data_IF_685661265461
#
_entry.id   IF_685661265461
#
_cell.length_a   1.000
_cell.length_b   1.000
_cell.length_c   1.000
_cell.angle_alpha   90.00
_cell.angle_beta   90.00
_cell.angle_gamma   90.00
#
_symmetry.space_group_name_H-M   'P 1'
#
loop_
_entity.id
_entity.type
_entity.pdbx_description
1 polymer ?
#
# COMPACT_ATOMS: atom_id res chain seq x y z
N UNK A 1 10.46 0.34 45.29
CA UNK A 1 11.51 1.65 44.24
C UNK A 1 10.45 1.13 42.83
N UNK A 2 9.45 1.73 42.24
CA UNK A 2 8.78 1.55 41.62
C UNK A 2 9.07 2.91 40.49
N UNK A 3 9.28 2.03 39.15
CA UNK A 3 9.46 3.18 38.38
C UNK A 3 8.84 2.68 36.89
N UNK A 4 7.91 3.91 36.16
CA UNK A 4 6.64 3.97 35.73
C UNK A 4 7.11 4.63 34.70
N UNK A 5 7.19 4.51 33.53
CA UNK A 5 7.46 5.30 32.25
C UNK A 5 5.61 4.89 31.73
N UNK A 6 5.43 6.18 31.20
CA UNK A 6 3.56 6.39 30.42
C UNK A 6 4.07 6.73 29.05
N UNK A 7 3.42 6.12 28.19
CA UNK A 7 2.86 6.33 26.47
C UNK A 7 3.32 7.95 26.01
N UNK A 8 3.79 8.00 24.92
CA UNK A 8 3.52 8.97 24.10
C UNK A 8 2.23 9.32 23.29
N UNK A 9 1.59 10.19 23.48
CA UNK A 9 -0.16 10.13 22.96
C UNK A 9 0.41 11.37 21.57
N UNK A 10 0.23 10.55 20.55
CA UNK A 10 0.10 10.77 19.19
C UNK A 10 -1.77 11.50 19.03
N UNK A 11 -2.04 12.48 18.28
CA UNK A 11 -3.64 12.61 18.15
C UNK A 11 -3.48 13.56 16.46
N UNK A 12 -4.33 13.27 15.70
CA UNK A 12 -4.52 13.83 14.56
C UNK A 12 -6.23 14.55 14.37
N UNK A 13 -6.53 15.47 13.81
CA UNK A 13 -7.96 16.07 13.96
C UNK A 13 -8.04 16.40 12.37
N UNK A 14 -9.57 16.01 11.97
CA UNK A 14 -9.43 16.43 10.11
C UNK A 14 -10.60 16.88 9.95
N UNK A 15 -11.10 18.08 9.41
CA UNK A 15 -11.94 18.68 8.81
C UNK A 15 -11.79 19.65 7.94
N UNK A 16 -12.61 18.86 6.53
CA UNK A 16 -12.28 19.30 5.00
C UNK A 16 -13.81 19.03 4.48
N UNK A 17 -14.03 20.30 3.41
CA UNK A 17 -15.13 20.04 2.70
C UNK A 17 -14.69 19.34 1.50
N UNK A 18 -15.10 18.26 1.03
CA UNK A 18 -14.38 17.18 -0.25
C UNK A 18 -14.86 17.95 -1.44
N UNK A 19 -16.39 17.78 -1.83
CA UNK A 19 -16.65 18.74 -2.93
C UNK A 19 -18.07 19.94 -2.46
N UNK A 20 -17.33 20.81 -3.80
CA UNK A 20 -18.07 22.31 -3.26
C UNK A 20 -19.73 21.88 -4.17
N UNK A 21 -20.79 22.78 -3.30
CA UNK A 21 -21.50 23.04 -3.50
C UNK A 21 -21.84 24.19 -4.36
N UNK A 22 -22.97 23.74 -5.74
CA UNK A 22 -23.33 25.01 -6.39
C UNK A 22 -24.10 24.85 -7.92
N UNK A 23 -24.70 25.98 -8.19
CA UNK A 23 -24.92 25.80 -9.57
C UNK A 23 -23.70 25.87 -10.64
N UNK A 24 -23.39 24.95 -11.74
CA UNK A 24 -22.46 24.90 -12.65
C UNK A 24 -23.05 25.24 -13.81
N UNK A 25 -23.46 26.22 -15.03
CA UNK A 25 -24.02 26.45 -16.16
C UNK A 25 -22.63 26.31 -16.64
N UNK A 26 -22.97 25.53 -17.92
CA UNK A 26 -21.32 25.83 -19.14
C UNK A 26 -21.42 26.91 -19.77
N UNK A 27 -21.02 26.59 -21.46
CA UNK A 27 -21.68 27.43 -22.30
C UNK A 27 -22.94 28.40 -22.77
N UNK A 28 -23.84 27.72 -21.86
CA UNK A 28 -25.27 28.36 -21.90
C UNK A 28 -25.83 29.55 -20.58
N UNK A 29 -24.67 29.32 -20.16
CA UNK A 29 -25.01 30.62 -19.14
C UNK A 29 -25.89 30.66 -18.38
N UNK A 30 -26.15 31.85 -17.18
CA UNK A 30 -27.44 31.60 -15.91
C UNK A 30 -28.19 32.73 -15.99
N UNK A 31 -29.32 32.46 -15.76
CA UNK A 31 -30.20 33.56 -16.03
C UNK A 31 -30.93 33.13 -14.33
N UNK A 32 -30.73 33.54 -13.46
CA UNK A 32 -30.79 33.05 -11.64
C UNK A 32 -31.86 34.37 -11.42
N UNK A 33 -33.14 34.20 -10.93
CA UNK A 33 -34.04 35.08 -10.35
C UNK A 33 -34.75 34.63 -8.65
N UNK A 34 -34.28 35.35 -7.71
CA UNK A 34 -34.80 34.99 -6.66
C UNK A 34 -35.13 36.16 -5.91
N UNK A 35 -36.93 36.04 -5.61
CA UNK A 35 -37.07 37.03 -4.68
C UNK A 35 -36.47 37.45 -3.34
N UNK A 36 -36.28 36.29 -2.37
CA UNK A 36 -35.47 36.68 -1.53
C UNK A 36 -34.01 36.38 -1.74
N UNK A 37 -33.07 36.22 -0.18
CA UNK A 37 -32.46 36.42 0.07
C UNK A 37 -31.31 35.07 -0.61
N UNK A 38 -29.79 35.35 -0.99
CA UNK A 38 -29.29 34.29 -1.52
C UNK A 38 -27.98 34.19 -0.76
N UNK A 39 -27.85 32.91 0.20
CA UNK A 39 -27.15 32.98 0.99
C UNK A 39 -25.85 31.67 0.27
N UNK A 40 -24.90 31.95 0.12
CA UNK A 40 -23.63 30.84 0.00
C UNK A 40 -22.82 30.73 1.28
N UNK A 41 -22.19 29.80 1.90
CA UNK A 41 -21.68 28.97 2.24
C UNK A 41 -20.55 28.09 1.98
N UNK A 42 -19.31 28.56 1.53
CA UNK A 42 -18.58 27.93 0.90
C UNK A 42 -19.20 27.32 -0.61
N UNK A 43 -20.43 27.75 -1.11
CA UNK A 43 -20.59 27.33 -2.25
C UNK A 43 -20.53 28.10 -3.71
N UNK A 44 -21.23 27.92 -4.96
CA UNK A 44 -20.21 28.50 -6.00
C UNK A 44 -21.89 28.97 -6.90
N UNK A 45 -21.71 30.33 -7.84
CA UNK A 45 -22.22 30.00 -8.96
C UNK A 45 -21.82 30.23 -10.10
N UNK A 46 -21.15 29.49 -11.11
CA UNK A 46 -20.27 30.02 -12.06
C UNK A 46 -20.91 29.27 -13.17
N UNK A 47 -20.60 30.11 -14.11
CA UNK A 47 -20.51 29.73 -15.71
C UNK A 47 -19.55 29.84 -16.84
N UNK A 48 -18.96 29.12 -17.71
CA UNK A 48 -18.17 29.38 -18.25
C UNK A 48 -18.60 30.48 -19.68
N UNK A 49 -19.74 30.71 -20.03
CA UNK A 49 -20.16 31.79 -20.73
C UNK A 49 -19.69 32.77 -20.59
N UNK A 50 -20.40 33.96 -21.71
CA UNK A 50 -19.75 35.41 -21.72
C UNK A 50 -20.95 36.11 -20.80
N UNK A 51 -20.34 36.98 -20.23
CA UNK A 51 -20.59 37.69 -19.37
C UNK A 51 -22.05 38.43 -19.36
N UNK A 52 -21.97 38.68 -20.48
CA UNK A 52 -23.73 38.95 -21.32
C UNK A 52 -24.89 37.97 -21.03
N UNK A 53 -24.46 36.80 -21.15
CA UNK A 53 -25.40 35.66 -20.39
C UNK A 53 -25.55 35.28 -19.36
N UNK A 54 -25.11 35.57 -18.37
CA UNK A 54 -24.73 35.55 -17.02
C UNK A 54 -25.64 36.48 -15.98
N UNK A 55 -26.70 36.68 -16.03
CA UNK A 55 -27.63 37.31 -14.58
C UNK A 55 -27.90 36.74 -13.33
N UNK A 56 -27.76 37.16 -12.49
CA UNK A 56 -28.04 37.09 -11.11
C UNK A 56 -28.98 38.09 -10.67
N UNK A 57 -30.21 38.23 -10.39
CA UNK A 57 -31.26 38.72 -9.79
C UNK A 57 -31.44 38.87 -8.34
N UNK A 58 -31.42 39.15 -7.53
CA UNK A 58 -31.98 38.79 -6.33
C UNK A 58 -31.99 39.76 -4.97
N UNK A 59 -32.81 39.31 -4.28
CA UNK A 59 -33.72 40.55 -2.82
C UNK A 59 -32.27 41.20 -2.52
N UNK A 60 -31.32 39.77 -1.61
CA UNK A 60 -30.07 40.46 -1.04
C UNK A 60 -29.27 39.41 -1.01
N UNK A 61 -27.69 39.61 -0.88
CA UNK A 61 -26.49 38.63 -0.93
C UNK A 61 -25.89 38.03 0.51
N UNK A 62 -25.74 36.90 1.10
CA UNK A 62 -24.59 36.88 1.85
C UNK A 62 -24.17 35.71 1.50
N UNK A 63 -22.67 35.89 1.70
CA UNK A 63 -21.29 34.96 1.72
C UNK A 63 -20.56 34.94 2.61
N UNK A 64 -20.19 33.45 3.00
CA UNK A 64 -19.17 32.71 3.98
C UNK A 64 -18.26 31.93 3.52
N UNK A 65 -17.29 31.49 3.84
CA UNK A 65 -16.24 30.84 3.20
C UNK A 65 -15.96 29.31 4.63
N UNK A 66 -15.73 28.34 4.14
CA UNK A 66 -15.56 27.22 5.10
C UNK A 66 -14.00 27.01 5.47
N UNK A 67 -13.43 27.08 6.69
CA UNK A 67 -12.08 26.76 6.70
C UNK A 67 -12.07 25.19 6.99
N UNK A 68 -10.91 24.30 5.69
CA UNK A 68 -10.27 23.09 5.56
C UNK A 68 -9.06 22.86 6.75
N UNK A 69 -9.00 22.07 7.71
CA UNK A 69 -7.68 21.84 8.53
C UNK A 69 -6.80 20.58 8.85
N UNK A 70 -6.25 20.01 8.92
CA UNK A 70 -5.68 18.81 9.55
C UNK A 70 -4.55 19.06 10.50
N UNK A 71 -4.92 18.47 11.13
CA UNK A 71 -3.45 19.34 12.86
C UNK A 71 -3.16 17.79 12.99
N UNK A 72 -1.76 17.35 13.62
CA UNK A 72 -1.40 16.32 14.07
C UNK A 72 -0.27 16.66 15.00
N UNK A 73 -0.39 16.49 16.34
CA UNK A 73 0.65 16.70 17.91
C UNK A 73 0.94 15.07 18.40
N UNK A 74 1.82 15.67 19.04
CA UNK A 74 3.29 14.37 19.66
C UNK A 74 3.71 14.90 20.66
N UNK A 75 3.43 14.22 21.32
CA UNK A 75 4.31 14.60 22.63
C UNK A 75 4.78 13.68 23.52
N UNK A 76 6.51 13.91 23.82
CA UNK A 76 7.24 13.02 24.46
C UNK A 76 7.22 13.89 26.12
N UNK A 77 7.40 12.87 27.15
CA UNK A 77 7.61 13.03 28.38
C UNK A 77 8.44 11.69 29.27
N UNK A 78 10.01 12.57 29.71
CA UNK A 78 10.82 12.05 30.03
C UNK A 78 11.11 11.43 31.71
N UNK A 79 11.50 10.49 32.10
CA UNK A 79 11.46 9.80 33.08
C UNK A 79 12.60 10.21 33.55
N UNK A 80 12.33 10.89 35.02
CA UNK A 80 13.47 11.05 36.27
C UNK A 80 13.57 9.78 37.16
N UNK A 81 15.00 9.49 37.82
CA UNK A 81 14.89 8.40 38.50
C UNK A 81 14.90 8.82 39.88
N UNK A 82 14.43 7.97 41.52
CA UNK A 82 14.64 7.80 42.64
C UNK A 82 13.57 7.77 43.29
N UNK A 83 13.47 7.14 44.40
CA UNK A 83 13.39 7.03 45.88
C UNK A 83 12.24 6.86 46.16
N UNK A 84 12.40 6.35 47.50
CA UNK A 84 11.15 5.84 48.10
C UNK A 84 10.21 7.10 48.85
N UNK A 85 8.72 5.88 49.03
CA UNK A 85 7.27 6.72 49.74
C UNK A 85 7.21 8.24 50.31
N UNK A 86 6.03 8.31 50.01
CA UNK A 86 5.27 9.76 51.03
C UNK A 86 5.36 10.83 50.54
N UNK A 87 5.21 11.26 49.84
CA UNK A 87 3.94 12.70 49.05
C UNK A 87 4.11 13.87 48.75
N UNK A 88 3.57 13.73 47.38
CA UNK A 88 3.15 15.21 46.72
C UNK A 88 3.83 16.61 47.63
N UNK A 89 4.23 17.46 46.70
CA UNK A 89 3.80 18.89 46.39
C UNK A 89 5.14 20.08 46.10
N UNK A 90 5.99 19.18 45.29
CA UNK A 90 7.51 20.35 44.63
C UNK A 90 6.59 19.94 43.05
N UNK A 91 6.04 20.03 42.65
CA UNK A 91 5.37 20.84 41.50
C UNK A 91 6.27 21.98 41.60
N UNK A 92 6.50 22.36 40.29
CA UNK A 92 6.27 23.62 39.70
C UNK A 92 7.39 24.48 38.33
N UNK A 93 8.88 23.96 38.51
CA UNK A 93 9.88 25.16 38.14
C UNK A 93 10.64 24.98 37.36
N UNK A 94 11.19 23.49 36.84
CA UNK A 94 12.59 23.44 36.45
C UNK A 94 11.75 22.74 34.34
N UNK A 95 11.12 23.42 33.51
CA UNK A 95 12.09 24.06 32.60
C UNK A 95 11.93 23.17 31.33
N UNK A 96 10.86 22.26 30.34
CA UNK A 96 10.30 23.48 29.04
C UNK A 96 11.61 22.77 28.01
N UNK A 97 10.54 22.67 26.72
CA UNK A 97 11.48 22.20 25.10
C UNK A 97 11.52 20.53 24.92
N UNK A 98 10.67 20.13 23.83
CA UNK A 98 9.90 20.66 23.02
C UNK A 98 8.82 19.72 22.04
N UNK A 99 7.40 20.09 22.14
CA UNK A 99 6.43 19.92 21.06
C UNK A 99 6.53 19.70 19.35
N UNK A 100 6.85 19.00 18.73
CA UNK A 100 6.13 19.23 17.42
C UNK A 100 4.85 18.95 16.77
N UNK A 101 4.49 20.23 16.41
CA UNK A 101 3.01 20.19 16.10
C UNK A 101 2.89 20.34 14.55
N UNK A 102 2.63 19.79 13.20
CA UNK A 102 2.11 19.77 12.09
C UNK A 102 1.12 19.78 11.49
N UNK A 103 0.50 20.32 10.85
CA UNK A 103 -0.69 20.86 10.13
C UNK A 103 -0.70 21.47 9.07
N UNK A 104 -2.10 21.27 8.25
CA UNK A 104 -2.33 21.84 7.02
C UNK A 104 -3.72 22.63 6.86
N UNK A 105 -3.81 23.80 6.27
CA UNK A 105 -5.13 24.73 5.94
C UNK A 105 -5.42 24.81 4.62
N UNK A 106 -6.40 25.16 4.38
CA UNK A 106 -7.40 25.20 3.38
C UNK A 106 -8.40 25.93 3.47
N UNK A 107 -9.76 26.76 2.40
CA UNK A 107 -10.63 26.88 2.58
C UNK A 107 -11.58 26.73 1.04
N UNK A 108 -12.66 26.75 1.36
CA UNK A 108 -13.75 26.43 0.66
C UNK A 108 -14.62 28.01 0.45
N UNK A 109 -14.26 29.29 -0.29
CA UNK A 109 -14.47 30.42 -0.53
C UNK A 109 -15.90 30.37 -1.40
N UNK A 110 -16.89 31.00 -0.89
CA UNK A 110 -17.95 31.49 -1.71
C UNK A 110 -17.83 32.16 -2.90
N UNK A 111 -18.15 31.91 -4.17
CA UNK A 111 -18.21 32.38 -5.00
C UNK A 111 -18.85 32.71 -6.76
N UNK A 112 -19.29 33.49 -7.22
CA UNK A 112 -20.26 33.81 -8.06
C UNK A 112 -19.34 34.42 -9.13
N UNK A 113 -19.62 33.62 -10.29
CA UNK A 113 -19.26 34.39 -11.35
C UNK A 113 -19.30 35.31 -12.49
N UNK A 114 -18.43 36.13 -12.99
CA UNK A 114 -19.08 37.49 -13.53
C UNK A 114 -19.98 37.28 -14.22
N UNK A 115 -20.77 38.59 -14.13
CA UNK A 115 -21.84 38.60 -14.92
C UNK A 115 -22.36 40.01 -14.02
N UNK A 116 -23.67 40.20 -14.65
CA UNK A 116 -24.56 41.21 -14.16
C UNK A 116 -25.16 40.73 -12.71
N UNK A 117 -25.41 41.51 -12.11
CA UNK A 117 -26.01 40.91 -10.92
C UNK A 117 -26.83 42.65 -10.41
N UNK A 118 -27.99 42.26 -10.03
CA UNK A 118 -29.24 43.09 -9.88
C UNK A 118 -29.45 42.74 -8.28
N UNK A 119 -29.34 43.93 -7.26
CA UNK A 119 -30.45 43.68 -6.00
C UNK A 119 -31.39 44.55 -5.86
N UNK A 120 -32.57 43.48 -5.83
CA UNK A 120 -33.99 44.55 -5.70
C UNK A 120 -34.54 45.19 -4.17
N UNK A 121 -33.40 44.47 -3.13
CA UNK A 121 -33.93 44.99 -1.81
C UNK A 121 -32.64 45.87 -1.52
N UNK A 122 -32.44 47.03 -1.58
CA UNK A 122 -31.09 47.76 -1.47
C UNK A 122 -31.90 48.86 -0.30
N UNK A 123 -32.99 49.07 0.41
CA UNK A 123 -32.94 49.55 1.22
C UNK A 123 -32.93 48.59 2.62
N UNK A 124 -33.30 47.01 2.65
CA UNK A 124 -33.02 46.21 3.48
C UNK A 124 -31.07 45.72 3.60
N UNK A 125 -30.69 46.13 2.07
CA UNK A 125 -28.77 45.81 2.23
C UNK A 125 -28.39 47.16 3.19
N UNK A 126 -28.54 48.13 3.05
CA UNK A 126 -27.91 49.11 3.39
C UNK A 126 -28.28 49.20 5.81
N UNK A 127 -29.44 48.38 5.98
CA UNK A 127 -29.75 48.27 7.23
C UNK A 127 -28.65 46.86 7.67
N UNK A 128 -28.44 46.50 6.81
CA UNK A 128 -26.99 45.17 7.29
C UNK A 128 -26.02 46.58 6.92
N UNK A 129 -25.75 47.49 7.16
CA UNK A 129 -24.44 48.48 7.26
C UNK A 129 -23.45 48.40 5.73
N UNK A 130 -24.24 47.62 4.64
CA UNK A 130 -23.43 48.35 3.50
C UNK A 130 -23.69 48.41 2.10
N UNK A 131 -23.24 49.26 1.23
CA UNK A 131 -24.08 49.68 0.13
C UNK A 131 -24.05 48.55 -0.73
N UNK A 132 -24.68 48.68 -1.67
CA UNK A 132 -25.19 47.42 -2.41
C UNK A 132 -24.15 47.49 -3.66
N UNK A 133 -23.12 48.63 -4.32
CA UNK A 133 -22.05 48.35 -5.08
C UNK A 133 -20.71 48.06 -4.39
N UNK A 134 -20.90 48.33 -2.81
CA UNK A 134 -19.92 47.24 -2.33
C UNK A 134 -19.97 46.42 -1.77
N UNK A 135 -21.37 45.82 -1.93
CA UNK A 135 -21.40 44.30 -1.49
C UNK A 135 -21.20 43.46 -3.26
N UNK A 136 -21.28 44.05 -4.25
CA UNK A 136 -21.60 43.60 -5.53
C UNK A 136 -19.66 43.85 -5.28
N UNK A 137 -19.11 44.64 -5.27
CA UNK A 137 -17.69 44.82 -5.51
C UNK A 137 -16.78 43.70 -4.45
N UNK A 138 -17.29 43.36 -3.27
CA UNK A 138 -16.42 42.55 -2.54
C UNK A 138 -16.69 40.67 -2.59
N UNK A 139 -17.10 40.22 -3.96
CA UNK A 139 -17.95 39.04 -4.07
C UNK A 139 -16.36 38.43 -4.76
N UNK A 140 -16.37 37.58 -4.70
CA UNK A 140 -15.44 36.70 -4.95
C UNK A 140 -15.80 36.16 -6.23
N UNK A 141 -15.35 36.32 -7.39
CA UNK A 141 -16.09 35.80 -8.69
C UNK A 141 -14.79 35.22 -9.27
N UNK A 142 -13.88 34.55 -8.25
CA UNK A 142 -12.85 33.26 -8.93
C UNK A 142 -13.15 32.05 -8.43
N UNK A 143 -14.08 31.48 -9.71
CA UNK A 143 -15.24 30.21 -9.18
C UNK A 143 -14.17 29.09 -8.91
N UNK A 144 -13.25 29.36 -10.32
CA UNK A 144 -12.12 27.81 -10.23
C UNK A 144 -11.72 27.60 -9.47
N UNK A 145 -10.66 28.31 -8.42
CA UNK A 145 -9.57 28.40 -8.08
C UNK A 145 -10.77 28.39 -6.44
N UNK A 146 -11.93 28.60 -6.23
CA UNK A 146 -12.86 28.66 -4.75
C UNK A 146 -12.83 27.29 -4.17
N UNK A 147 -11.91 26.70 -4.57
CA UNK A 147 -12.18 25.51 -3.61
C UNK A 147 -10.71 24.53 -3.51
N UNK A 148 -10.48 24.88 -2.02
CA UNK A 148 -8.79 24.24 -1.43
C UNK A 148 -9.19 22.90 -0.18
N UNK A 149 -9.11 21.78 -0.80
CA UNK A 149 -9.33 20.50 -0.05
C UNK A 149 -7.66 20.36 1.06
N UNK A 150 -8.22 19.96 2.14
CA UNK A 150 -7.05 19.41 2.75
C UNK A 150 -7.07 17.70 3.26
N UNK A 151 -5.66 17.36 3.00
CA UNK A 151 -5.51 15.93 3.07
C UNK A 151 -4.49 15.53 5.06
N UNK A 152 -5.66 14.66 5.51
CA UNK A 152 -5.04 13.92 6.64
C UNK A 152 -3.53 13.35 6.53
N UNK A 153 -2.99 13.94 8.00
CA UNK A 153 -1.29 13.74 8.22
C UNK A 153 -0.99 12.26 8.87
N UNK A 154 0.16 11.82 8.53
CA UNK A 154 1.17 10.96 9.58
C UNK A 154 2.10 10.86 8.77
N UNK A 155 3.33 11.40 8.97
CA UNK A 155 3.80 12.88 8.54
C UNK A 155 5.62 12.00 7.71
N UNK A 156 6.16 11.06 7.98
CA UNK A 156 7.48 10.63 6.92
C UNK A 156 7.43 9.19 6.16
N UNK A 157 6.08 8.84 5.80
CA UNK A 157 6.07 7.93 5.03
C UNK A 157 5.18 7.71 3.66
N UNK A 158 4.89 8.82 3.69
CA UNK A 158 4.08 9.84 2.52
C UNK A 158 4.56 10.34 1.29
N UNK A 159 5.60 10.86 2.06
CA UNK A 159 6.22 11.73 0.32
C UNK A 159 6.94 10.80 -1.02
N UNK A 160 7.39 9.41 -0.57
CA UNK A 160 7.81 8.90 -1.85
C UNK A 160 6.72 8.22 -2.76
N UNK A 161 5.57 8.11 -2.53
CA UNK A 161 4.33 6.99 -2.86
C UNK A 161 3.29 8.19 -3.54
N UNK A 162 3.69 9.38 -2.94
CA UNK A 162 2.25 10.53 -3.44
C UNK A 162 2.93 10.61 -4.88
N UNK A 163 3.84 10.91 -5.40
CA UNK A 163 3.81 11.56 -6.61
C UNK A 163 3.86 10.71 -8.16
N UNK A 164 3.00 9.44 -7.47
CA UNK A 164 2.34 8.38 -9.22
C UNK A 164 1.11 8.70 -8.54
N UNK A 165 0.53 8.85 -7.74
CA UNK A 165 -1.12 8.50 -7.11
C UNK A 165 -2.35 9.83 -7.14
N UNK A 166 -1.15 10.53 -8.04
CA UNK A 166 -2.57 12.21 -8.02
C UNK A 166 -2.71 11.78 -10.14
N UNK A 167 -1.77 11.74 -10.50
CA UNK A 167 -1.91 11.40 -11.88
C UNK A 167 -2.71 10.35 -12.85
N UNK A 168 -3.41 9.27 -11.67
CA UNK A 168 -3.87 7.69 -12.16
C UNK A 168 -5.14 7.70 -12.25
N UNK A 169 -6.00 8.97 -10.97
CA UNK A 169 -6.93 9.66 -10.64
C UNK A 169 -7.78 10.20 -11.67
N UNK A 170 -6.76 11.40 -12.30
CA UNK A 170 -7.38 12.63 -13.21
C UNK A 170 -8.05 11.83 -14.46
N UNK A 171 -7.31 10.70 -14.83
CA UNK A 171 -7.58 10.15 -16.43
C UNK A 171 -8.53 9.39 -16.54
N UNK A 172 -9.82 10.05 -15.84
CA UNK A 172 -11.38 9.22 -16.40
C UNK A 172 -11.74 9.80 -17.34
N UNK A 173 -11.30 9.22 -18.54
CA UNK A 173 -11.89 9.26 -19.91
C UNK A 173 -12.47 7.46 -19.86
N UNK A 174 -12.40 6.96 -20.76
CA UNK A 174 -13.30 5.58 -21.19
C UNK A 174 -11.78 4.57 -21.16
N UNK A 175 -10.84 5.01 -21.19
CA UNK A 175 -9.36 4.71 -21.16
C UNK A 175 -9.37 4.14 -19.35
N UNK A 176 -9.50 4.67 -18.54
CA UNK A 176 -9.29 5.65 -17.31
C UNK A 176 -10.03 4.10 -16.46
N UNK A 177 -11.43 3.64 -17.04
CA UNK A 177 -11.87 2.63 -16.30
C UNK A 177 -11.69 1.36 -16.75
N UNK A 178 -11.18 2.00 -18.30
CA UNK A 178 -10.33 0.00 -18.31
C UNK A 178 -9.34 -0.42 -17.42
N UNK A 179 -8.05 0.36 -17.39
CA UNK A 179 -7.34 0.50 -16.02
C UNK A 179 -7.71 -0.23 -14.79
N UNK A 180 -8.50 0.63 -14.68
CA UNK A 180 -8.43 -0.23 -13.14
C UNK A 180 -9.27 -1.60 -12.87
N UNK A 181 -10.52 -1.79 -14.14
CA UNK A 181 -11.26 -2.86 -14.51
C UNK A 181 -10.45 -3.85 -14.77
N UNK A 182 -8.99 -3.59 -15.52
CA UNK A 182 -8.09 -5.02 -15.90
C UNK A 182 -7.78 -5.20 -14.76
N UNK A 183 -6.83 -3.93 -13.45
CA UNK A 183 -6.48 -4.76 -12.34
C UNK A 183 -7.26 -5.41 -10.95
N UNK A 184 -8.69 -5.08 -11.44
CA UNK A 184 -9.83 -5.76 -10.88
C UNK A 184 -10.13 -7.26 -11.31
N UNK A 185 -9.95 -7.31 -12.27
CA UNK A 185 -10.32 -8.33 -13.38
C UNK A 185 -8.97 -9.59 -13.12
N UNK A 186 -8.11 -9.14 -13.26
CA UNK A 186 -6.96 -10.35 -12.97
C UNK A 186 -6.56 -10.45 -11.14
N UNK A 187 -6.99 -9.58 -10.37
CA UNK A 187 -7.02 -9.52 -9.12
C UNK A 187 -7.87 -10.51 -8.49
N UNK A 188 -8.75 -10.30 -8.78
CA UNK A 188 -10.91 -10.53 -7.80
C UNK A 188 -11.43 -11.81 -9.34
N UNK A 189 -11.10 -11.76 -10.41
CA UNK A 189 -12.00 -12.35 -11.45
C UNK A 189 -11.56 -13.73 -12.71
N UNK A 190 -10.21 -13.15 -12.10
CA UNK A 190 -9.08 -14.68 -13.08
C UNK A 190 -8.99 -15.25 -12.13
N UNK A 191 -9.31 -16.96 -12.26
CA UNK A 191 -8.87 -17.61 -11.61
C UNK A 191 -7.11 -18.12 -11.31
N UNK A 192 -6.67 -17.93 -10.08
CA UNK A 192 -5.22 -17.85 -9.44
C UNK A 192 -4.78 -19.20 -9.26
N UNK A 193 -4.39 -20.18 -9.76
CA UNK A 193 -4.25 -21.62 -10.28
C UNK A 193 -3.05 -21.93 -9.06
N UNK A 194 -2.98 -22.89 -8.64
CA UNK A 194 -1.24 -23.50 -7.10
C UNK A 194 -1.39 -24.43 -8.23
N UNK A 195 0.23 -24.97 -8.39
CA UNK A 195 0.77 -25.79 -9.02
C UNK A 195 1.85 -26.49 -7.98
N UNK A 196 2.25 -27.86 -8.10
CA UNK A 196 3.44 -28.89 -8.07
C UNK A 196 4.35 -28.65 -9.12
N UNK A 197 5.58 -28.89 -8.39
CA UNK A 197 6.70 -29.18 -9.02
C UNK A 197 6.88 -30.43 -9.33
N UNK A 198 7.08 -30.59 -10.74
CA UNK A 198 7.55 -32.15 -10.94
C UNK A 198 8.87 -32.41 -10.14
N UNK A 199 8.63 -33.73 -9.49
CA UNK A 199 9.69 -34.59 -8.43
C UNK A 199 9.85 -36.01 -9.24
N UNK A 200 10.64 -36.48 -9.16
CA UNK A 200 11.52 -37.96 -9.86
C UNK A 200 11.07 -38.98 -8.48
N UNK A 201 10.89 -40.05 -8.56
CA UNK A 201 10.67 -41.20 -6.79
C UNK A 201 11.24 -41.04 -6.23
N UNK A 202 12.78 -40.54 -6.11
CA UNK A 202 13.80 -40.25 -4.86
C UNK A 202 13.57 -38.49 -4.42
N UNK A 203 12.64 -37.79 -5.09
CA UNK A 203 12.01 -36.60 -4.57
C UNK A 203 13.13 -35.77 -5.12
N UNK A 204 14.11 -35.61 -6.60
CA UNK A 204 14.91 -34.83 -7.47
C UNK A 204 13.67 -33.69 -8.24
N UNK A 205 14.29 -32.62 -8.27
CA UNK A 205 13.12 -31.65 -9.40
C UNK A 205 13.37 -32.33 -10.62
N UNK A 206 12.15 -32.70 -11.29
CA UNK A 206 12.43 -32.55 -12.92
C UNK A 206 12.51 -31.38 -13.80
N UNK A 207 12.99 -31.90 -15.02
CA UNK A 207 13.42 -30.70 -16.04
C UNK A 207 12.76 -31.02 -17.35
N UNK A 208 12.33 -29.80 -18.17
CA UNK A 208 11.98 -30.15 -19.31
C UNK A 208 13.21 -31.23 -19.91
N UNK A 209 13.28 -32.12 -21.12
CA UNK A 209 14.87 -32.62 -21.20
C UNK A 209 14.16 -32.28 -22.79
N UNK A 210 15.18 -32.45 -24.12
CA UNK A 210 15.35 -32.92 -25.60
C UNK A 210 15.30 -34.21 -25.72
N UNK A 211 14.88 -34.71 -26.74
CA UNK A 211 15.04 -35.96 -27.15
C UNK A 211 16.03 -36.83 -26.85
N UNK A 212 17.19 -36.36 -26.19
CA UNK A 212 18.46 -37.09 -25.70
C UNK A 212 18.22 -36.93 -24.69
N UNK A 213 17.28 -36.68 -23.39
CA UNK A 213 17.23 -36.66 -21.87
C UNK A 213 18.08 -35.51 -21.44
N UNK A 214 18.68 -34.40 -22.75
CA UNK A 214 19.42 -33.18 -21.60
C UNK A 214 18.62 -32.18 -21.34
N UNK A 215 18.73 -31.74 -20.28
CA UNK A 215 17.80 -30.96 -19.57
C UNK A 215 17.58 -29.35 -20.59
N UNK A 216 16.53 -28.53 -21.28
CA UNK A 216 16.34 -27.72 -21.45
C UNK A 216 16.72 -26.34 -21.13
N UNK A 217 16.81 -25.39 -21.71
CA UNK A 217 16.87 -24.13 -21.34
C UNK A 217 16.08 -22.83 -21.48
N UNK A 218 15.49 -22.27 -21.25
CA UNK A 218 14.48 -21.09 -21.95
C UNK A 218 15.25 -20.15 -21.97
N UNK A 219 14.68 -19.18 -22.82
CA UNK A 219 15.44 -17.94 -23.30
C UNK A 219 15.98 -17.02 -22.20
N UNK A 220 15.77 -17.19 -20.86
CA UNK A 220 16.68 -16.56 -19.66
C UNK A 220 17.74 -17.21 -19.22
N UNK A 221 17.98 -18.45 -20.31
CA UNK A 221 19.29 -19.46 -20.12
C UNK A 221 19.13 -20.14 -18.88
N UNK A 222 17.65 -20.23 -18.20
CA UNK A 222 17.47 -21.51 -17.10
C UNK A 222 16.81 -22.53 -17.71
N UNK A 223 17.03 -23.52 -16.70
CA UNK A 223 16.39 -24.60 -17.02
C UNK A 223 15.27 -24.69 -16.90
N UNK A 224 13.83 -25.46 -17.87
CA UNK A 224 12.70 -25.22 -17.31
C UNK A 224 12.11 -25.89 -16.60
N UNK A 225 11.60 -25.99 -15.56
CA UNK A 225 11.12 -26.74 -14.38
C UNK A 225 9.96 -27.21 -14.81
N UNK A 226 9.56 -28.69 -14.63
CA UNK A 226 8.39 -29.15 -14.32
C UNK A 226 7.23 -28.99 -13.51
N UNK A 227 6.23 -28.78 -13.83
CA UNK A 227 5.34 -28.73 -12.89
C UNK A 227 3.99 -28.93 -13.40
N UNK A 228 2.66 -29.78 -12.62
CA UNK A 228 1.59 -29.35 -12.77
C UNK A 228 0.33 -28.56 -12.04
N UNK A 229 -0.64 -27.96 -12.81
CA UNK A 229 -1.49 -27.48 -11.83
C UNK A 229 -2.05 -28.07 -11.15
N UNK A 230 -2.70 -28.26 -9.93
CA UNK A 230 -3.65 -28.89 -8.87
C UNK A 230 -5.09 -28.36 -9.61
N UNK A 231 -5.59 -29.90 -9.44
CA UNK A 231 -7.00 -29.87 -9.35
C UNK A 231 -7.79 -29.06 -8.25
N UNK A 232 -8.95 -28.38 -8.28
CA UNK A 232 -9.53 -28.08 -6.94
C UNK A 232 -9.48 -29.02 -5.95
N UNK A 233 -9.81 -30.20 -6.05
CA UNK A 233 -9.71 -31.23 -4.51
C UNK A 233 -8.34 -31.32 -4.36
N UNK A 234 -7.03 -31.33 -5.18
CA UNK A 234 -5.94 -31.88 -4.64
C UNK A 234 -5.05 -30.35 -3.61
N UNK A 235 -5.87 -29.29 -3.94
CA UNK A 235 -5.23 -27.83 -3.21
C UNK A 235 -5.82 -27.59 -1.72
N UNK A 236 -7.03 -28.68 -1.22
CA UNK A 236 -6.90 -29.02 -0.26
C UNK A 236 -5.84 -30.08 0.82
N UNK A 237 -5.68 -30.76 -0.14
CA UNK A 237 -5.15 -32.18 0.31
C UNK A 237 -3.75 -32.05 0.02
N UNK A 238 -2.50 -30.58 -0.05
CA UNK A 238 -1.47 -30.65 -0.02
C UNK A 238 -0.45 -31.71 1.00
N UNK A 239 0.71 -32.58 0.38
CA UNK A 239 1.46 -33.53 0.58
C UNK A 239 2.43 -32.90 1.39
N UNK A 240 3.15 -33.46 2.68
CA UNK A 240 4.25 -32.63 3.19
C UNK A 240 5.59 -33.03 2.52
N UNK A 241 6.69 -32.56 2.83
CA UNK A 241 8.07 -33.02 2.33
C UNK A 241 8.31 -33.94 3.59
N UNK A 242 9.37 -34.40 3.14
CA UNK A 242 10.47 -35.36 3.96
C UNK A 242 10.55 -34.87 5.51
N UNK A 243 10.80 -33.23 5.37
CA UNK A 243 10.53 -32.54 6.30
C UNK A 243 9.35 -31.77 7.11
N UNK A 244 8.30 -32.64 7.05
CA UNK A 244 7.08 -32.37 7.56
C UNK A 244 6.61 -31.31 7.39
N UNK A 245 7.05 -30.35 6.36
CA UNK A 245 6.35 -29.19 6.30
C UNK A 245 5.63 -29.62 4.64
N UNK A 246 4.38 -28.87 4.51
CA UNK A 246 4.22 -27.92 3.12
C UNK A 246 4.58 -26.73 2.59
N UNK A 247 5.51 -27.01 2.02
CA UNK A 247 6.00 -25.79 1.30
C UNK A 247 5.52 -25.06 -0.34
N UNK A 248 5.25 -23.87 0.11
CA UNK A 248 4.23 -23.07 -0.43
C UNK A 248 5.04 -21.93 -0.58
N UNK A 249 4.91 -21.42 -2.43
CA UNK A 249 5.56 -20.42 -2.57
C UNK A 249 4.75 -19.23 -3.62
N UNK A 250 4.66 -17.79 -3.17
CA UNK A 250 3.82 -16.80 -3.83
C UNK A 250 4.84 -16.19 -4.65
N UNK A 251 4.03 -15.96 -5.66
CA UNK A 251 4.92 -15.06 -6.91
C UNK A 251 5.16 -13.61 -7.26
N UNK A 252 6.00 -13.18 -7.00
CA UNK A 252 5.99 -12.08 -7.86
C UNK A 252 5.14 -11.57 -8.92
N UNK A 253 5.46 -9.76 -9.74
CA UNK A 253 4.76 -9.52 -11.03
C UNK A 253 5.93 -9.98 -12.20
N UNK A 254 5.05 -9.90 -13.11
CA UNK A 254 6.27 -10.23 -14.06
C UNK A 254 6.80 -11.85 -14.25
N UNK A 255 6.02 -12.46 -13.45
CA UNK A 255 6.35 -13.83 -13.09
C UNK A 255 5.73 -14.70 -13.91
N UNK A 256 6.12 -15.49 -14.83
CA UNK A 256 5.51 -16.22 -15.87
C UNK A 256 5.07 -17.74 -14.86
N UNK A 257 4.52 -18.76 -15.36
CA UNK A 257 3.96 -20.00 -14.96
C UNK A 257 5.43 -20.68 -14.52
N UNK A 258 6.03 -20.73 -15.66
CA UNK A 258 7.46 -21.19 -15.55
C UNK A 258 8.49 -20.40 -14.97
N UNK A 259 8.61 -19.71 -14.36
CA UNK A 259 9.06 -18.86 -13.63
C UNK A 259 8.85 -18.94 -11.80
N UNK A 260 7.46 -18.99 -12.17
CA UNK A 260 6.88 -19.23 -10.48
C UNK A 260 7.56 -20.91 -10.14
N UNK A 261 7.23 -21.83 -11.01
CA UNK A 261 7.85 -23.07 -10.32
C UNK A 261 9.51 -23.09 -10.09
N UNK A 262 10.22 -22.50 -11.30
CA UNK A 262 11.70 -22.20 -10.92
C UNK A 262 11.73 -21.16 -9.62
N UNK A 263 10.99 -20.22 -9.34
CA UNK A 263 11.12 -19.50 -8.02
C UNK A 263 11.05 -20.38 -7.02
N UNK A 264 9.78 -21.22 -6.87
CA UNK A 264 9.50 -22.49 -5.86
C UNK A 264 11.04 -23.19 -5.80
N UNK A 265 11.11 -23.69 -6.46
CA UNK A 265 12.57 -24.14 -6.59
C UNK A 265 13.88 -23.90 -5.95
N UNK A 266 14.11 -22.22 -6.18
CA UNK A 266 15.32 -21.41 -6.28
C UNK A 266 15.45 -20.80 -4.84
N UNK A 267 13.90 -20.49 -4.17
CA UNK A 267 13.68 -20.56 -2.80
C UNK A 267 13.86 -21.50 -1.55
N UNK A 268 13.30 -22.66 -1.98
CA UNK A 268 13.18 -23.87 -1.19
C UNK A 268 14.71 -24.16 -0.65
N UNK A 269 14.60 -23.89 0.71
CA UNK A 269 16.05 -24.50 1.72
C UNK A 269 16.10 -26.19 1.16
N UNK A 270 15.02 -26.59 0.78
CA UNK A 270 14.94 -28.28 0.66
C UNK A 270 14.35 -28.16 -0.60
N UNK A 271 15.00 -28.71 -1.49
CA UNK A 271 14.07 -28.99 -3.00
C UNK A 271 14.02 -30.30 -2.82
N UNK A 272 13.90 -31.26 -1.94
CA UNK A 272 13.90 -33.13 -1.86
C UNK A 272 12.12 -32.85 -1.39
N UNK A 273 11.37 -32.76 -2.44
CA UNK A 273 10.73 -33.01 -1.52
C UNK A 273 8.67 -32.47 -2.29
N UNK A 274 7.93 -32.59 -2.08
CA UNK A 274 6.53 -31.56 -2.59
C UNK A 274 6.86 -30.07 -2.68
N UNK A 275 7.44 -29.04 -3.36
CA UNK A 275 6.95 -27.99 -3.72
C UNK A 275 5.95 -27.57 -4.26
N UNK A 276 5.22 -26.29 -4.04
CA UNK A 276 4.26 -25.81 -4.25
C UNK A 276 4.32 -24.87 -4.58
N UNK A 277 3.48 -24.03 -5.75
CA UNK A 277 3.45 -22.52 -5.87
C UNK A 277 2.18 -21.55 -6.23
N UNK A 278 1.56 -20.89 -5.64
CA UNK A 278 0.41 -19.85 -6.40
C UNK A 278 1.04 -19.18 -7.34
N UNK A 279 0.05 -19.18 -8.52
CA UNK A 279 0.26 -18.35 -9.44
C UNK A 279 -0.83 -17.50 -9.05
N UNK A 280 -0.34 -16.15 -9.29
CA UNK A 280 -1.23 -14.11 -9.63
C UNK A 280 -1.04 -14.51 -10.92
N UNK A 281 -1.56 -14.78 -11.71
CA UNK A 281 -1.59 -14.20 -13.42
C UNK A 281 -1.10 -12.98 -13.44
N UNK A 282 -0.66 -12.75 -14.75
CA UNK A 282 0.25 -11.51 -14.62
C UNK A 282 -0.38 -10.71 -16.13
N UNK A 283 -0.56 -9.68 -16.30
CA UNK A 283 -0.53 -9.11 -17.67
C UNK A 283 0.41 -8.72 -18.38
N UNK A 284 0.60 -8.74 -19.47
CA UNK A 284 1.93 -8.07 -20.63
C UNK A 284 2.03 -6.55 -20.40
N UNK A 285 1.17 -6.02 -20.13
CA UNK A 285 0.88 -4.63 -19.64
C UNK A 285 1.83 -4.19 -18.32
N UNK A 286 3.06 -3.34 -18.74
CA UNK A 286 3.70 -3.04 -17.20
C UNK A 286 3.15 -2.11 -16.70
N UNK A 287 2.06 -1.30 -16.78
CA UNK A 287 1.86 -0.35 -15.84
C UNK A 287 0.74 -1.30 -15.35
N UNK A 288 0.11 -1.76 -15.82
CA UNK A 288 -1.29 -2.98 -15.19
C UNK A 288 -0.68 -4.09 -14.05
N UNK A 289 0.88 -4.48 -14.59
CA UNK A 289 1.39 -5.34 -13.43
C UNK A 289 1.98 -4.49 -12.20
N UNK A 290 2.64 -3.25 -12.31
CA UNK A 290 2.62 -2.49 -11.05
C UNK A 290 1.60 -1.76 -10.81
N UNK A 291 0.81 -1.46 -11.66
CA UNK A 291 -0.80 -1.09 -10.92
C UNK A 291 -0.98 -1.94 -10.13
N UNK A 292 -1.43 -3.80 -10.20
CA UNK A 292 -1.77 -4.53 -9.42
C UNK A 292 -1.18 -4.38 -8.03
N UNK A 293 0.34 -4.32 -7.85
CA UNK A 293 1.41 -4.54 -6.82
C UNK A 293 1.16 -2.98 -6.10
N UNK A 294 0.88 -1.91 -6.72
CA UNK A 294 0.45 -0.81 -5.80
C UNK A 294 -0.77 -0.86 -5.21
N UNK A 295 -2.41 -1.52 -6.14
CA UNK A 295 -3.45 -1.86 -5.75
C UNK A 295 -2.90 -3.05 -4.20
N UNK A 296 -2.75 -3.69 -4.32
CA UNK A 296 -2.40 -4.44 -3.33
C UNK A 296 -1.50 -3.94 -1.79
N UNK A 297 -0.85 -2.92 -1.94
CA UNK A 297 -0.08 -2.53 -0.87
C UNK A 297 -1.38 -1.42 -0.34
N UNK A 298 -1.54 -0.30 -0.91
CA UNK A 298 -2.82 0.62 -0.40
C UNK A 298 -4.36 -0.19 -0.56
N UNK A 299 -4.66 -0.72 -1.13
CA UNK A 299 -6.24 -0.99 -1.15
C UNK A 299 -6.78 -2.55 -0.71
N UNK A 300 -6.14 -3.52 -0.93
CA UNK A 300 -6.77 -4.92 -0.30
C UNK A 300 -6.31 -4.76 0.90
N UNK A 301 -8.08 -5.83 1.00
CA UNK A 301 -8.14 -6.02 2.65
C UNK A 301 -8.25 -4.36 3.23
N UNK A 302 -8.97 -3.22 2.06
CA UNK A 302 -10.01 -2.65 2.80
C UNK A 302 -11.41 -2.39 3.12
N UNK A 303 -12.42 -1.60 3.36
CA UNK A 303 -13.56 -1.99 3.70
C UNK A 303 -14.02 -2.05 2.29
N UNK A 304 -13.87 -0.87 0.97
CA UNK A 304 -14.00 -1.34 -0.15
C UNK A 304 -13.47 -2.12 -0.65
N UNK A 305 -12.37 -2.87 -0.93
CA UNK A 305 -11.66 -4.06 -1.29
C UNK A 305 -11.49 -4.93 -0.71
N UNK A 306 -11.92 -6.15 -0.92
CA UNK A 306 -11.92 -7.29 -0.22
C UNK A 306 -10.41 -8.17 -0.50
N UNK A 307 -10.44 -9.28 -0.27
CA UNK A 307 -8.86 -10.09 -0.34
C UNK A 307 -8.89 -10.88 -1.89
N UNK A 308 -7.46 -10.64 -2.96
CA UNK A 308 -7.45 -10.97 -4.00
C UNK A 308 -7.29 -13.05 -3.99
N UNK A 309 -7.45 -13.13 -4.97
CA UNK A 309 -7.92 -14.83 -4.84
C UNK A 309 -6.58 -15.31 -4.56
N UNK A 310 -5.33 -15.07 -4.80
CA UNK A 310 -3.72 -15.52 -4.18
C UNK A 310 -3.91 -15.67 -3.15
N UNK A 311 -4.60 -13.97 -2.46
CA UNK A 311 -4.62 -13.74 -0.62
C UNK A 311 -5.75 -14.66 0.29
N UNK A 312 -6.78 -14.80 -0.97
CA UNK A 312 -7.60 -15.94 0.00
C UNK A 312 -7.27 -17.55 -0.41
N UNK A 313 -6.52 -17.71 -0.83
CA UNK A 313 -5.65 -19.51 -1.31
C UNK A 313 -4.22 -19.47 -0.05
N UNK A 314 -3.86 -18.34 -0.03
CA UNK A 314 -2.68 -18.29 1.22
C UNK A 314 -3.55 -18.10 2.71
N UNK A 315 -4.52 -17.56 2.44
CA UNK A 315 -5.51 -17.86 4.19
C UNK A 315 -6.18 -19.38 4.36
N UNK A 316 -6.00 -19.81 2.91
CA UNK A 316 -6.91 -21.08 3.26
C UNK A 316 -5.42 -21.94 3.65
N UNK A 317 -4.17 -21.65 2.64
CA UNK A 317 -3.22 -22.75 3.23
C UNK A 317 -2.43 -22.79 4.69
N UNK A 318 -2.44 -21.50 5.27
CA UNK A 318 -2.01 -21.13 6.40
C UNK A 318 -3.24 -21.74 7.43
N UNK A 319 -4.44 -21.71 7.20
CA UNK A 319 -5.74 -22.44 8.19
C UNK A 319 -5.38 -23.95 8.24
N UNK A 320 -5.20 -24.71 6.96
CA UNK A 320 -4.76 -26.19 7.04
C UNK A 320 -4.07 -25.99 7.02
N UNK A 321 -2.58 -25.56 7.07
CA UNK A 321 -1.41 -26.34 7.36
C UNK A 321 -0.60 -25.65 8.75
N UNK A 322 -0.73 -24.49 8.56
CA UNK A 322 -0.59 -23.33 9.83
C UNK A 322 0.42 -23.92 11.02
N UNK A 323 -0.20 -25.02 11.83
CA UNK A 323 -0.38 -25.29 12.74
C UNK A 323 0.64 -26.78 12.81
N UNK A 324 0.69 -27.52 11.80
CA UNK A 324 0.57 -28.96 11.25
C UNK A 324 2.26 -28.75 10.71
N UNK A 325 2.55 -27.95 10.16
CA UNK A 325 4.05 -27.57 9.35
C UNK A 325 3.85 -27.34 8.57
N UNK A 326 4.13 -25.63 8.02
CA UNK A 326 3.61 -24.66 6.79
C UNK A 326 5.24 -23.98 6.74
N UNK A 327 5.77 -24.37 5.42
CA UNK A 327 6.67 -22.98 4.89
C UNK A 327 6.51 -22.36 3.81
N UNK A 328 6.66 -20.82 4.38
CA UNK A 328 5.62 -19.80 3.30
C UNK A 328 7.23 -19.25 2.65
N UNK A 329 7.66 -19.21 1.37
CA UNK A 329 8.56 -18.12 0.70
C UNK A 329 7.26 -17.25 -0.10
N UNK A 330 8.18 -15.69 0.03
CA UNK A 330 7.08 -14.71 -0.35
C UNK A 330 8.00 -14.16 -1.42
N UNK A 331 8.19 -13.97 -2.82
CA UNK A 331 8.75 -13.04 -3.27
C UNK A 331 8.54 -11.33 -3.77
N UNK A 332 9.53 -10.79 -3.89
CA UNK A 332 8.26 -9.31 -4.36
C UNK A 332 7.46 -9.17 -4.34
N UNK A 333 6.09 -8.62 -4.86
CA UNK A 333 4.62 -9.06 -4.69
C UNK A 333 4.09 -9.77 -4.10
N UNK A 334 4.72 -11.22 -4.07
CA UNK A 334 4.09 -12.35 -3.20
C UNK A 334 4.00 -11.84 -1.98
N UNK A 335 5.23 -11.25 -1.54
CA UNK A 335 5.23 -11.31 0.08
C UNK A 335 3.54 -10.02 0.21
N UNK A 336 3.43 -9.51 -0.31
CA UNK A 336 2.49 -9.18 -0.23
C UNK A 336 1.16 -9.18 0.03
N UNK A 337 0.57 -10.41 -0.87
CA UNK A 337 0.01 -11.46 -0.73
C UNK A 337 -0.08 -12.58 0.55
N UNK A 338 1.17 -12.86 0.73
CA UNK A 338 1.51 -13.55 2.25
C UNK A 338 0.99 -12.37 3.21
N UNK A 339 1.82 -11.13 3.59
CA UNK A 339 0.87 -9.94 4.72
C UNK A 339 0.22 -9.44 4.86
N UNK A 340 -0.83 -9.58 3.14
CA UNK A 340 -2.06 -8.73 3.41
C UNK A 340 -3.02 -9.84 3.97
N UNK A 341 -2.78 -11.30 4.21
CA UNK A 341 -3.80 -12.49 4.23
C UNK A 341 -3.75 -12.30 5.54
N UNK A 342 -2.33 -12.45 5.73
CA UNK A 342 -2.14 -12.64 7.54
C UNK A 342 -3.01 -11.76 8.56
N UNK A 343 -2.27 -10.45 7.85
CA UNK A 343 -2.66 -8.80 8.59
C UNK A 343 -4.47 -8.98 8.68
N UNK A 344 -4.72 -9.33 7.87
CA UNK A 344 -6.57 -9.52 7.27
C UNK A 344 -6.99 -10.51 8.70
N UNK A 345 -6.39 -12.00 9.02
CA UNK A 345 -6.59 -12.48 10.15
C UNK A 345 -6.35 -11.92 11.42
N UNK A 346 -5.62 -11.18 11.56
CA UNK A 346 -5.19 -10.24 12.37
C UNK A 346 -6.35 -8.80 12.89
N UNK A 347 -6.99 -8.46 11.87
CA UNK A 347 -7.84 -7.37 11.61
C UNK A 347 -9.05 -8.24 12.37
N UNK A 348 -9.15 -9.30 12.10
CA UNK A 348 -10.61 -9.94 12.54
C UNK A 348 -10.58 -10.89 13.76
N UNK A 349 -9.08 -10.41 14.40
CA UNK A 349 -8.84 -10.84 15.72
C UNK A 349 -8.51 -12.51 15.86
N UNK A 350 -8.12 -13.09 14.72
CA UNK A 350 -7.54 -14.59 14.16
C UNK A 350 -6.47 -14.80 14.87
N UNK A 351 -6.08 -15.82 15.68
CA UNK A 351 -5.14 -16.16 16.01
C UNK A 351 -4.86 -17.82 16.30
N UNK A 352 -3.52 -18.20 16.81
CA UNK A 352 -3.43 -19.40 17.20
C UNK A 352 -4.17 -20.60 15.84
N UNK A 353 -3.09 -20.12 14.62
CA UNK A 353 -3.02 -20.79 13.47
C UNK A 353 -1.99 -20.79 12.89
N UNK A 354 -1.11 -19.90 13.20
CA UNK A 354 0.47 -20.56 12.41
C UNK A 354 1.36 -20.78 13.66
N UNK A 355 1.26 -21.73 14.66
CA UNK A 355 2.23 -22.35 15.47
C UNK A 355 3.17 -23.23 14.88
N UNK A 356 3.44 -23.70 13.58
CA UNK A 356 4.15 -24.62 12.95
C UNK A 356 4.75 -24.50 11.71
N UNK A 357 4.66 -22.79 11.98
CA UNK A 357 4.81 -21.52 10.22
C UNK A 357 5.88 -21.07 10.45
N UNK A 358 7.15 -21.32 9.21
CA UNK A 358 8.07 -20.62 8.81
C UNK A 358 8.48 -19.49 7.62
N UNK A 359 8.14 -18.50 7.74
CA UNK A 359 8.35 -17.33 6.49
C UNK A 359 9.32 -17.12 6.40
N UNK A 360 9.86 -16.96 5.03
CA UNK A 360 11.13 -16.40 4.22
C UNK A 360 10.73 -15.05 3.15
N UNK A 361 11.28 -14.03 3.45
CA UNK A 361 11.19 -12.94 2.14
C UNK A 361 12.15 -12.96 1.32
N UNK A 362 12.16 -13.04 0.38
CA UNK A 362 13.06 -12.42 -0.63
C UNK A 362 12.48 -11.34 -1.43
N UNK A 363 13.28 -10.30 -1.39
CA UNK A 363 13.10 -9.11 -1.95
C UNK A 363 11.93 -8.40 -2.10
N UNK A 364 10.67 -8.28 -0.89
CA UNK A 364 9.65 -8.13 -0.57
C UNK A 364 9.09 -6.98 -0.48
N UNK A 365 8.14 -6.81 -1.39
CA UNK A 365 7.38 -5.52 -1.20
C UNK A 365 6.46 -5.58 0.17
N UNK A 366 6.20 -6.05 1.01
CA UNK A 366 5.92 -6.50 2.26
C UNK A 366 6.82 -6.36 3.18
N UNK A 367 6.58 -5.14 4.65
CA UNK A 367 7.44 -4.87 5.52
C UNK A 367 7.69 -6.06 6.31
N UNK A 368 8.99 -7.03 6.20
CA UNK A 368 9.48 -7.87 7.26
C UNK A 368 9.21 -7.83 8.56
N UNK A 369 9.13 -6.62 8.89
CA UNK A 369 9.02 -6.24 10.86
C UNK A 369 7.36 -6.64 11.21
N UNK A 370 6.44 -5.54 9.98
CA UNK A 370 5.21 -6.40 10.15
C UNK A 370 4.96 -7.63 10.02
N UNK A 371 5.23 -8.02 9.08
CA UNK A 371 5.21 -9.88 9.22
C UNK A 371 5.33 -10.60 10.08
N UNK A 372 6.99 -10.55 10.95
CA UNK A 372 6.86 -10.87 11.93
C UNK A 372 6.13 -10.77 12.88
N UNK A 373 5.47 -9.18 13.40
CA UNK A 373 4.97 -9.14 14.34
C UNK A 373 3.23 -9.99 14.60
N UNK A 374 2.79 -9.71 12.99
CA UNK A 374 1.69 -10.47 12.63
C UNK A 374 2.21 -12.21 12.99
N UNK A 375 2.99 -12.99 12.21
CA UNK A 375 3.64 -14.25 12.79
C UNK A 375 3.41 -14.03 13.81
N UNK A 376 3.95 -13.70 14.87
CA UNK A 376 4.09 -13.50 16.36
C UNK A 376 1.97 -13.84 16.86
N UNK A 377 1.29 -12.60 16.53
CA UNK A 377 0.20 -12.56 17.27
C UNK A 377 -0.71 -13.80 16.45
N UNK A 378 0.08 -14.46 15.02
CA UNK A 378 -1.65 -15.78 14.75
C UNK A 378 -0.70 -17.04 15.07
N UNK A 379 0.17 -17.35 15.82
CA UNK A 379 0.85 -18.12 16.54
C UNK A 379 0.81 -18.50 18.18
N UNK A 380 0.27 -17.18 18.50
CA UNK A 380 0.12 -17.20 19.91
C UNK A 380 1.69 -17.02 20.64
N UNK A 381 2.87 -16.35 20.30
CA UNK A 381 3.95 -16.08 20.00
C UNK A 381 4.67 -17.53 20.16
N UNK A 382 4.51 -18.35 19.13
CA UNK A 382 5.23 -19.33 18.78
C UNK A 382 6.09 -19.55 17.96
N UNK A 383 5.78 -18.78 16.70
CA UNK A 383 6.78 -18.54 16.01
C UNK A 383 6.55 -16.32 15.84
N UNK A 384 8.19 -16.26 16.41
CA UNK A 384 8.37 -14.91 16.54
C UNK A 384 9.48 -14.17 15.23
N UNK A 385 9.51 -15.13 14.30
CA UNK A 385 10.49 -14.45 13.31
C UNK A 385 10.45 -14.66 11.76
N UNK A 386 10.60 -13.93 10.82
CA UNK A 386 10.48 -14.24 9.33
C UNK A 386 11.98 -13.94 8.92
N UNK A 387 12.65 -14.95 7.57
CA UNK A 387 13.38 -14.86 7.26
C UNK A 387 13.57 -13.63 6.47
N UNK A 388 14.67 -13.14 6.17
CA UNK A 388 14.74 -12.00 5.19
C UNK A 388 16.09 -11.97 3.98
N UNK A 389 15.46 -12.03 2.90
CA UNK A 389 16.94 -11.71 2.25
C UNK A 389 16.65 -10.50 1.22
N UNK A 390 17.71 -9.98 1.12
CA UNK A 390 17.21 -8.37 1.15
C UNK A 390 18.28 -7.62 -0.25
N UNK A 391 18.78 -7.42 -1.20
CA UNK A 391 19.38 -6.84 -2.12
C UNK A 391 19.36 -4.98 -1.75
N UNK A 392 20.56 -4.35 -1.24
CA UNK A 392 21.02 -3.04 -1.13
C UNK A 392 20.43 -2.04 -2.14
N UNK A 393 20.43 -2.57 -3.47
CA UNK A 393 19.70 -2.02 -4.95
C UNK A 393 18.44 -2.49 -5.29
N UNK A 394 17.93 -3.37 -4.38
CA UNK A 394 16.98 -3.89 -4.67
C UNK A 394 15.67 -2.57 -4.16
N UNK A 395 15.02 -1.78 -5.35
CA UNK A 395 14.28 -0.73 -4.82
C UNK A 395 13.01 -1.51 -4.27
N UNK A 396 12.38 -2.27 -4.79
CA UNK A 396 11.20 -2.80 -4.58
C UNK A 396 11.43 -3.27 -2.52
N UNK A 397 12.29 -4.22 -2.41
CA UNK A 397 12.84 -4.33 -0.51
C UNK A 397 12.60 -3.25 0.41
N UNK A 398 13.70 -2.36 -0.35
CA UNK A 398 14.50 -1.33 0.34
C UNK A 398 13.58 -0.04 0.20
N UNK A 399 13.15 0.47 -0.73
CA UNK A 399 11.86 1.55 -0.98
C UNK A 399 10.54 1.65 -0.48
N UNK A 400 10.07 -0.01 -0.77
CA UNK A 400 8.61 -0.06 -1.17
C UNK A 400 8.37 -0.83 -0.14
N UNK A 401 9.08 -2.12 0.05
CA UNK A 401 8.93 -2.78 1.62
C UNK A 401 9.49 -2.47 2.97
N UNK A 402 10.41 -1.19 2.84
CA UNK A 402 11.35 -0.39 3.82
C UNK A 402 11.89 -1.29 4.59
N UNK A 403 12.33 -2.78 3.87
CA UNK A 403 13.15 -3.56 4.80
C UNK A 403 14.49 -3.12 4.75
N UNK A 404 15.31 -3.69 5.50
CA UNK A 404 16.45 -3.83 5.50
C UNK A 404 17.69 -4.09 4.62
N UNK A 405 18.90 -3.86 4.26
CA UNK A 405 19.46 -4.46 3.25
C UNK A 405 20.39 -5.73 4.23
N UNK A 406 20.34 -7.08 3.21
CA UNK A 406 21.32 -8.24 3.49
C UNK A 406 22.52 -8.16 3.23
N UNK A 407 23.00 -7.79 2.11
CA UNK A 407 23.94 -7.94 1.12
C UNK A 407 23.64 -6.86 -0.11
N UNK A 408 24.92 -6.31 -0.70
CA UNK A 408 24.92 -5.60 -1.59
C UNK A 408 25.90 -5.44 -2.56
N UNK A 409 26.35 -6.07 -2.87
CA UNK A 409 27.48 -6.48 -4.26
C UNK A 409 27.20 -6.12 -5.24
N UNK A 410 27.59 -5.62 -6.36
CA UNK A 410 26.76 -5.35 -7.78
C UNK A 410 27.95 -5.11 -8.88
N UNK A 411 28.05 -5.40 -10.20
CA UNK A 411 28.77 -5.39 -10.98
C UNK A 411 29.91 -4.46 -10.85
N UNK A 412 31.43 -4.39 -11.30
CA UNK A 412 31.94 -3.25 -11.43
C UNK A 412 31.65 -2.46 -12.83
N UNK A 413 31.35 -1.24 -12.16
CA UNK A 413 30.83 0.03 -13.55
C UNK A 413 29.28 -0.23 -13.60
N UNK A 414 28.83 -0.65 -12.55
CA UNK A 414 27.39 -0.78 -12.36
C UNK A 414 26.62 0.88 -11.55
N UNK A 415 25.51 1.01 -11.49
CA UNK A 415 25.05 2.20 -10.16
C UNK A 415 23.74 1.26 -10.06
N UNK A 416 23.32 2.27 -8.32
CA UNK A 416 21.99 2.13 -8.28
C UNK A 416 20.90 2.53 -9.07
N UNK A 417 20.81 2.98 -9.71
CA UNK A 417 20.18 3.37 -10.70
C UNK A 417 19.74 2.31 -11.91
N UNK A 418 21.34 2.25 -12.73
CA UNK A 418 21.49 0.90 -13.45
C UNK A 418 20.53 -0.13 -12.85
N UNK A 419 20.71 -0.40 -11.84
CA UNK A 419 19.99 -1.88 -10.90
C UNK A 419 18.63 -1.86 -11.22
N UNK A 420 18.07 -0.35 -10.43
CA UNK A 420 16.80 -0.12 -10.79
C UNK A 420 16.61 -0.31 -11.90
N UNK A 421 16.83 -0.31 -12.92
CA UNK A 421 16.54 -0.17 -14.20
C UNK A 421 16.05 -1.58 -14.74
N UNK A 422 17.54 -2.30 -14.37
CA UNK A 422 17.84 -3.60 -14.94
C UNK A 422 16.97 -4.70 -14.39
N UNK A 423 16.21 -4.01 -13.45
CA UNK A 423 15.02 -5.46 -12.46
C UNK A 423 13.82 -5.69 -13.77
N UNK A 424 13.49 -4.73 -14.44
CA UNK A 424 12.45 -4.82 -15.63
C UNK A 424 12.86 -5.15 -17.27
N UNK A 425 14.16 -5.07 -16.92
CA UNK A 425 15.27 -5.67 -18.58
C UNK A 425 15.63 -6.54 -18.49
N UNK A 426 16.32 -7.41 -17.94
CA UNK A 426 17.08 -8.05 -17.60
C UNK A 426 17.01 -9.40 -17.25
N UNK A 427 17.93 -10.24 -17.17
CA UNK A 427 18.45 -11.17 -15.90
C UNK A 427 20.13 -11.75 -15.60
N UNK A 428 20.58 -11.94 -14.70
CA UNK A 428 20.51 -11.63 -13.64
C UNK A 428 20.68 -10.27 -13.34
N UNK A 429 19.61 -9.93 -12.03
CA UNK A 429 19.49 -9.12 -11.77
C UNK A 429 19.47 -8.76 -9.76
N UNK A 430 19.58 -7.16 -9.01
CA UNK A 430 19.66 -7.32 -7.84
C UNK A 430 18.13 -8.09 -7.08
N UNK A 431 17.24 -7.93 -8.33
CA UNK A 431 15.73 -8.44 -7.57
C UNK A 431 15.85 -10.01 -7.55
N UNK A 432 16.13 -10.55 -8.67
CA UNK A 432 15.92 -12.38 -8.51
C UNK A 432 16.95 -13.05 -8.29
N UNK A 433 17.89 -12.38 -7.83
CA UNK A 433 19.47 -13.37 -7.26
C UNK A 433 19.19 -13.62 -5.53
N UNK A 434 18.22 -14.10 -5.27
CA UNK A 434 18.28 -14.56 -3.98
C UNK A 434 18.14 -16.18 -3.90
N UNK A 435 18.36 -16.47 -2.54
CA UNK A 435 18.21 -18.23 -2.33
C UNK A 435 19.43 -18.71 -3.10
N UNK A 436 18.97 -20.18 -3.67
CA UNK A 436 19.97 -20.63 -4.16
C UNK A 436 20.36 -20.52 -5.72
N UNK A 437 20.05 -19.14 -5.77
CA UNK A 437 20.38 -18.56 -7.23
C UNK A 437 21.29 -19.45 -7.72
N UNK A 438 21.68 -19.70 -9.35
CA UNK A 438 22.69 -19.97 -9.93
C UNK A 438 24.08 -19.01 -9.78
N UNK A 439 24.91 -19.75 -10.55
CA UNK A 439 26.58 -19.07 -10.07
C UNK A 439 26.68 -18.01 -10.72
N UNK A 440 25.84 -17.57 -11.79
CA UNK A 440 25.85 -15.74 -12.45
C UNK A 440 25.62 -14.95 -11.72
N UNK A 441 24.49 -15.22 -10.72
CA UNK A 441 24.04 -14.65 -9.66
C UNK A 441 25.03 -14.31 -8.07
N UNK A 442 25.67 -15.36 -8.13
CA UNK A 442 26.84 -15.22 -7.11
C UNK A 442 27.76 -14.47 -7.45
N UNK A 443 27.66 -14.56 -8.77
CA UNK A 443 29.12 -13.73 -9.61
C UNK A 443 29.15 -12.35 -9.85
N UNK A 444 28.12 -11.92 -9.92
CA UNK A 444 27.68 -10.43 -10.59
C UNK A 444 27.00 -10.00 -9.10
N UNK A 445 26.29 -10.77 -8.67
CA UNK A 445 25.41 -9.91 -6.93
C UNK A 445 25.57 -10.35 -5.53
N UNK A 446 26.77 -11.26 -5.74
CA UNK A 446 27.38 -12.07 -4.48
C UNK A 446 26.43 -13.18 -3.77
N UNK A 447 26.84 -14.24 -2.78
CA UNK A 447 25.93 -14.63 -2.12
C UNK A 447 24.91 -13.92 -1.10
N UNK A 448 23.39 -14.29 -1.69
CA UNK A 448 22.50 -13.76 -0.58
C UNK A 448 22.56 -14.71 0.44
N UNK A 449 22.79 -13.97 1.83
CA UNK A 449 22.67 -14.99 3.16
C UNK A 449 20.71 -13.69 3.96
N UNK A 450 20.52 -15.23 4.51
CA UNK A 450 19.03 -14.62 5.06
C UNK A 450 19.55 -14.50 6.35
N UNK A 451 18.83 -13.32 6.86
CA UNK A 451 18.91 -12.95 8.51
C UNK A 451 17.64 -13.45 8.74
N UNK A 452 17.78 -13.12 9.78
CA UNK A 452 16.51 -13.00 10.99
C UNK A 452 15.39 -12.19 11.27
N UNK A 453 14.28 -11.45 10.69
CA UNK A 453 13.79 -10.36 11.22
C UNK A 453 12.89 -10.88 12.74
N UNK A 454 13.21 -10.38 14.13
CA UNK A 454 12.14 -10.67 14.87
C UNK A 454 11.64 -9.53 15.44
N UNK A 455 9.96 -10.16 15.76
CA UNK A 455 8.92 -9.54 16.15
C UNK A 455 9.08 -8.36 17.64
N UNK A 456 9.04 -7.14 17.46
CA UNK A 456 9.35 -6.30 18.45
C UNK A 456 7.88 -6.64 19.76
N UNK A 457 6.88 -7.53 19.59
CA UNK A 457 6.28 -7.48 20.46
C UNK A 457 6.47 -9.36 21.44
N UNK A 458 7.71 -9.48 21.02
CA UNK A 458 7.99 -10.63 21.83
C UNK A 458 8.57 -10.71 23.22
N UNK A 459 9.23 -9.34 23.21
CA UNK A 459 9.68 -8.65 24.40
C UNK A 459 9.37 -8.40 25.51
N UNK A 460 8.03 -8.17 25.31
CA UNK A 460 6.84 -7.97 26.45
C UNK A 460 6.00 -8.89 27.38
N UNK A 461 7.03 -10.46 27.14
CA UNK A 461 6.10 -11.27 28.38
C UNK A 461 7.56 -11.79 29.16
N UNK A 462 7.94 -11.50 29.69
CA UNK A 462 8.34 -11.47 30.69
C UNK A 462 7.61 -11.03 32.64
#
# INVERSE_FOLDING_TARGET
>A
MSASLNKDKSSSDYHSVVEQSGIKAEAGGFDITVTGTTNLTGGIIASSASADKKSLTTGSITTSDITNSAHATASSHGFSLSGNDTIKNITKNVLNHGKAKDGAEGETKSAISDGTIILTNTTGQRSMGQDAGEIIGSLNRNTATAHQAVAPIDATSLEGAVHNRLDMINDLSDEGLGYFYKIYKIAYATKHPEGEVAHDENGNVLYLTDENGKPIKGNDGKYITLYHFLKPEEENHLQKGSDGEVHMFYNGIFTSPDDAARYAVQFADNDHGHLYFTYFPQDKDMLVEVGIAVFQKFFEGTFFFGLTNSTKKFQNTMYLYGNDGLRIDGHSRGSMTVGNGMHDFEKRGIHGIAGNTSINLFGPAYNAQSMANTLDYLSDGKQTSVGLENHAYDFVGIKFGGNPATFDKIPSGSSPGNEAWRIFTTYPTVHACYGHAGRECTSFYGSSHRIQINSIQSGGKK
#
